data_IF_890217134722
#
_entry.id   IF_890217134722
#
_cell.length_a   1.000
_cell.length_b   1.000
_cell.length_c   1.000
_cell.angle_alpha   90.00
_cell.angle_beta   90.00
_cell.angle_gamma   90.00
#
_symmetry.space_group_name_H-M   'P 1'
#
loop_
_entity.id
_entity.type
_entity.pdbx_description
1 polymer ?
2 water ?
#
# COMPACT_ATOMS: atom_id res chain seq x y z
N UNK A 4 -16.18 -6.39 -5.80
CA UNK A 4 -14.66 -6.28 -5.67
C UNK A 4 -13.90 -5.90 -6.96
N UNK A 5 -13.14 -4.81 -6.89
CA UNK A 5 -12.46 -4.31 -8.08
C UNK A 5 -11.48 -5.30 -8.61
N UNK A 6 -11.37 -5.38 -9.94
CA UNK A 6 -10.37 -6.23 -10.60
C UNK A 6 -8.96 -5.92 -10.12
N UNK A 7 -8.68 -4.65 -9.79
CA UNK A 7 -7.33 -4.33 -9.28
C UNK A 7 -6.94 -4.96 -7.93
N UNK A 8 -7.91 -5.49 -7.17
CA UNK A 8 -7.62 -6.16 -5.91
C UNK A 8 -7.34 -7.61 -6.29
N UNK A 9 -6.08 -8.00 -6.24
CA UNK A 9 -5.67 -9.31 -6.83
C UNK A 9 -5.71 -10.45 -5.81
N UNK A 10 -5.84 -10.12 -4.53
CA UNK A 10 -5.88 -11.13 -3.45
C UNK A 10 -6.52 -10.53 -2.21
N UNK A 11 -7.04 -11.37 -1.31
CA UNK A 11 -7.75 -10.84 -0.17
C UNK A 11 -6.82 -10.84 1.03
N UNK A 12 -6.66 -9.66 1.64
CA UNK A 12 -5.80 -9.48 2.82
C UNK A 12 -6.68 -9.59 4.08
N UNK A 13 -6.39 -10.57 4.97
CA UNK A 13 -7.10 -10.66 6.26
C UNK A 13 -7.14 -9.31 7.00
N UNK A 14 -8.26 -9.00 7.64
CA UNK A 14 -8.39 -7.73 8.35
C UNK A 14 -7.28 -7.48 9.37
N UNK A 15 -6.83 -8.54 10.04
CA UNK A 15 -5.75 -8.40 11.00
C UNK A 15 -4.49 -7.86 10.30
N UNK A 16 -4.17 -8.38 9.13
CA UNK A 16 -2.97 -7.92 8.40
C UNK A 16 -3.20 -6.51 7.82
N UNK A 17 -4.44 -6.21 7.43
CA UNK A 17 -4.77 -4.82 7.04
C UNK A 17 -4.47 -3.83 8.16
N UNK A 18 -4.77 -4.24 9.40
CA UNK A 18 -4.51 -3.38 10.54
C UNK A 18 -3.00 -3.15 10.70
N UNK A 19 -2.22 -4.22 10.53
CA UNK A 19 -0.76 -4.11 10.61
C UNK A 19 -0.19 -3.22 9.52
N UNK A 20 -0.83 -3.28 8.35
CA UNK A 20 -0.47 -2.41 7.21
C UNK A 20 -0.69 -0.95 7.54
N UNK A 21 -1.89 -0.62 8.06
CA UNK A 21 -2.22 0.76 8.50
C UNK A 21 -1.24 1.20 9.57
N UNK A 22 -0.91 0.29 10.50
CA UNK A 22 0.05 0.61 11.57
C UNK A 22 1.45 0.87 11.04
N UNK A 23 1.88 0.07 10.05
CA UNK A 23 3.17 0.29 9.42
C UNK A 23 3.21 1.68 8.75
N UNK A 24 2.14 2.08 8.07
CA UNK A 24 2.07 3.44 7.48
C UNK A 24 2.17 4.51 8.57
N UNK A 25 1.38 4.35 9.63
CA UNK A 25 1.30 5.31 10.74
C UNK A 25 2.64 5.54 11.44
N UNK A 26 3.49 4.52 11.48
CA UNK A 26 4.81 4.68 12.12
C UNK A 26 5.96 4.88 11.15
N UNK A 27 5.68 4.93 9.85
CA UNK A 27 6.72 5.17 8.86
C UNK A 27 7.35 6.56 9.02
N UNK A 28 8.65 6.62 8.78
CA UNK A 28 9.42 7.87 8.83
C UNK A 28 9.23 8.70 7.56
N UNK A 29 9.03 8.04 6.42
CA UNK A 29 8.84 8.77 5.16
C UNK A 29 7.92 8.00 4.22
N UNK A 30 6.88 8.67 3.73
CA UNK A 30 5.91 8.01 2.83
C UNK A 30 5.59 8.93 1.64
N UNK A 31 5.03 8.33 0.58
CA UNK A 31 4.40 9.03 -0.54
C UNK A 31 2.90 8.73 -0.44
N UNK A 32 2.07 9.72 -0.75
CA UNK A 32 0.61 9.59 -0.57
C UNK A 32 -0.10 9.91 -1.87
N UNK A 33 -1.10 9.08 -2.19
CA UNK A 33 -1.93 9.25 -3.38
C UNK A 33 -1.31 8.62 -4.62
N UNK A 34 -2.13 8.39 -5.63
CA UNK A 34 -1.72 7.57 -6.77
C UNK A 34 -0.59 8.17 -7.59
N UNK A 35 -0.59 9.49 -7.71
CA UNK A 35 0.44 10.14 -8.52
C UNK A 35 1.82 9.98 -7.89
N UNK A 36 1.94 10.32 -6.60
CA UNK A 36 3.26 10.15 -5.93
C UNK A 36 3.69 8.69 -5.77
N UNK A 37 2.74 7.83 -5.45
CA UNK A 37 3.04 6.41 -5.30
C UNK A 37 3.54 5.82 -6.61
N UNK A 38 2.85 6.14 -7.72
CA UNK A 38 3.26 5.67 -9.05
C UNK A 38 4.69 6.12 -9.37
N UNK A 39 5.01 7.38 -9.06
CA UNK A 39 6.38 7.86 -9.30
C UNK A 39 7.42 7.13 -8.44
N UNK A 40 7.08 6.88 -7.17
CA UNK A 40 7.95 6.19 -6.20
C UNK A 40 8.23 4.77 -6.63
N UNK A 41 7.22 4.11 -7.19
CA UNK A 41 7.44 2.75 -7.68
C UNK A 41 8.30 2.77 -8.95
N UNK A 42 7.99 3.68 -9.88
CA UNK A 42 8.77 3.78 -11.13
C UNK A 42 10.24 4.02 -10.78
N UNK A 43 10.48 4.83 -9.74
CA UNK A 43 11.84 5.18 -9.29
C UNK A 43 12.52 4.05 -8.51
N UNK A 44 11.73 3.08 -8.07
CA UNK A 44 12.27 1.97 -7.29
C UNK A 44 12.53 2.30 -5.84
N UNK A 45 11.92 3.36 -5.33
CA UNK A 45 12.26 3.78 -3.98
C UNK A 45 11.25 3.30 -2.93
N UNK A 46 10.12 2.81 -3.40
CA UNK A 46 9.06 2.30 -2.51
C UNK A 46 9.47 0.93 -2.00
N UNK A 47 9.37 0.75 -0.68
CA UNK A 47 9.62 -0.56 -0.03
C UNK A 47 8.33 -1.39 0.05
N UNK A 48 7.21 -0.71 0.17
CA UNK A 48 5.98 -1.45 -0.01
C UNK A 48 4.83 -0.51 -0.18
N UNK A 49 3.93 -1.01 -0.98
CA UNK A 49 2.83 -0.15 -1.46
C UNK A 49 1.50 -0.66 -0.91
N UNK A 50 0.69 0.26 -0.38
CA UNK A 50 -0.60 -0.13 0.21
C UNK A 50 -1.69 0.54 -0.61
N UNK A 51 -2.65 -0.24 -1.07
CA UNK A 51 -3.68 0.26 -1.99
C UNK A 51 -5.02 0.05 -1.33
N UNK A 52 -5.86 1.08 -1.34
CA UNK A 52 -7.21 0.93 -0.75
C UNK A 52 -8.12 0.17 -1.72
N UNK A 53 -9.04 -0.64 -1.17
CA UNK A 53 -9.92 -1.46 -2.01
C UNK A 53 -11.11 -0.67 -2.58
N UNK A 54 -11.42 0.50 -2.01
CA UNK A 54 -12.67 1.22 -2.37
C UNK A 54 -12.41 2.51 -3.17
N UNK A 55 -11.34 2.52 -3.95
CA UNK A 55 -11.02 3.69 -4.76
C UNK A 55 -11.99 3.78 -5.96
N UNK A 56 -12.59 4.96 -6.12
CA UNK A 56 -13.50 5.23 -7.24
C UNK A 56 -13.07 6.59 -7.83
N UNK A 57 -12.84 6.70 -9.14
CA UNK A 57 -12.91 5.58 -10.10
C UNK A 57 -11.74 4.58 -9.92
N UNK A 58 -11.97 3.30 -10.21
CA UNK A 58 -10.95 2.27 -10.02
C UNK A 58 -9.65 2.60 -10.82
N UNK A 59 -9.81 3.32 -11.93
CA UNK A 59 -8.63 3.62 -12.79
C UNK A 59 -7.58 4.48 -12.09
N UNK A 60 -7.94 5.14 -11.01
CA UNK A 60 -6.94 5.92 -10.27
C UNK A 60 -5.77 5.02 -9.78
N UNK A 61 -6.09 3.78 -9.38
CA UNK A 61 -5.05 2.87 -8.87
C UNK A 61 -4.96 1.53 -9.64
N UNK A 62 -5.75 1.34 -10.70
CA UNK A 62 -5.83 0.00 -11.35
C UNK A 62 -4.49 -0.51 -11.89
N UNK A 63 -3.61 0.41 -12.24
CA UNK A 63 -2.31 0.08 -12.82
C UNK A 63 -1.25 -0.26 -11.77
N UNK A 64 -1.52 0.00 -10.48
CA UNK A 64 -0.46 -0.15 -9.49
C UNK A 64 0.05 -1.59 -9.29
N UNK A 65 -0.84 -2.58 -9.21
CA UNK A 65 -0.33 -3.95 -9.03
C UNK A 65 0.64 -4.37 -10.12
N UNK A 66 0.29 -4.16 -11.39
CA UNK A 66 1.20 -4.49 -12.49
C UNK A 66 2.52 -3.76 -12.31
N UNK A 67 2.44 -2.45 -12.07
CA UNK A 67 3.63 -1.65 -11.92
C UNK A 67 4.49 -2.13 -10.77
N UNK A 68 3.89 -2.40 -9.61
CA UNK A 68 4.72 -2.91 -8.50
C UNK A 68 5.39 -4.24 -8.89
N UNK A 69 4.61 -5.17 -9.43
CA UNK A 69 5.18 -6.45 -9.82
C UNK A 69 6.31 -6.24 -10.82
N UNK A 70 6.14 -5.30 -11.75
CA UNK A 70 7.17 -5.07 -12.78
C UNK A 70 8.44 -4.42 -12.23
N UNK A 71 8.31 -3.88 -11.02
CA UNK A 71 9.47 -3.23 -10.37
C UNK A 71 9.99 -3.99 -9.17
N UNK A 72 9.43 -5.18 -8.92
CA UNK A 72 9.81 -6.05 -7.81
C UNK A 72 9.47 -5.48 -6.43
N UNK A 73 8.40 -4.71 -6.37
CA UNK A 73 8.02 -4.03 -5.14
C UNK A 73 6.77 -4.68 -4.57
N UNK A 74 6.83 -5.09 -3.29
CA UNK A 74 5.67 -5.74 -2.69
C UNK A 74 4.51 -4.76 -2.48
N UNK A 75 3.29 -5.29 -2.60
CA UNK A 75 2.10 -4.46 -2.38
C UNK A 75 0.99 -5.32 -1.75
N UNK A 76 0.07 -4.65 -1.09
CA UNK A 76 -1.09 -5.28 -0.49
C UNK A 76 -2.19 -4.21 -0.39
N UNK A 77 -3.27 -4.57 0.31
CA UNK A 77 -4.51 -3.80 0.32
C UNK A 77 -5.06 -3.55 1.73
N UNK A 78 -5.79 -2.45 1.88
CA UNK A 78 -6.61 -2.24 3.08
C UNK A 78 -8.00 -1.88 2.53
N UNK A 79 -9.02 -2.09 3.34
CA UNK A 79 -10.39 -1.92 2.85
C UNK A 79 -10.77 -0.48 2.51
N UNK A 80 -10.21 0.50 3.23
CA UNK A 80 -10.76 1.86 3.24
C UNK A 80 -9.73 2.98 2.94
N UNK A 81 -9.97 3.73 1.86
CA UNK A 81 -9.14 4.87 1.53
C UNK A 81 -9.18 5.93 2.65
N UNK A 82 -10.30 6.01 3.38
CA UNK A 82 -10.37 6.95 4.49
C UNK A 82 -9.43 6.54 5.61
N UNK A 83 -9.45 5.26 5.97
CA UNK A 83 -8.53 4.73 6.97
C UNK A 83 -7.07 4.93 6.53
N UNK A 84 -6.80 4.63 5.25
CA UNK A 84 -5.44 4.77 4.73
C UNK A 84 -4.98 6.24 4.78
N UNK A 85 -5.84 7.18 4.41
CA UNK A 85 -5.45 8.58 4.51
C UNK A 85 -5.18 9.00 5.97
N UNK A 86 -6.04 8.55 6.89
CA UNK A 86 -5.85 8.85 8.33
C UNK A 86 -4.53 8.26 8.87
N UNK A 87 -4.23 7.02 8.50
CA UNK A 87 -2.93 6.44 8.83
C UNK A 87 -1.75 7.22 8.28
N UNK A 88 -1.92 7.81 7.09
CA UNK A 88 -0.87 8.60 6.43
C UNK A 88 -0.79 10.03 6.97
N UNK A 89 -1.57 10.30 8.01
CA UNK A 89 -1.51 11.55 8.72
C UNK A 89 -2.30 12.62 8.03
N UNK A 90 -3.20 12.24 7.13
CA UNK A 90 -4.02 13.20 6.40
C UNK A 90 -5.38 13.41 7.03
N UNK A 91 -6.00 14.52 6.64
CA UNK A 91 -7.42 14.82 6.95
C UNK A 91 -8.38 14.32 5.87
N UNK A 92 -7.80 13.78 4.80
CA UNK A 92 -8.59 13.28 3.67
C UNK A 92 -8.17 11.84 3.35
N UNK A 93 -8.93 11.19 2.46
CA UNK A 93 -8.60 9.84 2.05
C UNK A 93 -7.28 9.78 1.25
N UNK A 94 -6.67 8.58 1.19
CA UNK A 94 -5.57 8.31 0.26
C UNK A 94 -5.88 7.00 -0.44
N UNK A 95 -5.83 7.01 -1.76
CA UNK A 95 -6.10 5.80 -2.57
C UNK A 95 -4.99 4.77 -2.40
N UNK A 96 -3.79 5.27 -2.07
CA UNK A 96 -2.57 4.46 -2.08
C UNK A 96 -1.48 5.17 -1.29
N UNK A 97 -0.54 4.39 -0.74
CA UNK A 97 0.58 4.95 0.02
C UNK A 97 1.78 4.07 -0.27
N UNK A 98 2.96 4.68 -0.34
CA UNK A 98 4.20 3.93 -0.51
C UNK A 98 5.04 4.25 0.70
N UNK A 99 5.46 3.21 1.41
CA UNK A 99 6.41 3.40 2.52
C UNK A 99 7.82 3.55 1.91
N UNK A 100 8.47 4.70 2.14
CA UNK A 100 9.83 4.93 1.61
C UNK A 100 10.89 4.58 2.68
N UNK A 101 10.66 5.05 3.89
CA UNK A 101 11.55 4.79 5.01
C UNK A 101 10.64 4.41 6.16
N UNK A 102 10.73 3.15 6.56
CA UNK A 102 9.82 2.55 7.53
C UNK A 102 10.24 2.91 8.99
N UNK A 103 9.31 2.74 9.94
CA UNK A 103 9.59 2.96 11.35
C UNK A 103 10.25 1.75 12.00
N UNK A 104 9.77 0.57 11.69
CA UNK A 104 10.29 -0.65 12.31
C UNK A 104 10.71 -1.59 11.21
N UNK A 105 12.02 -1.79 11.04
CA UNK A 105 12.55 -2.62 9.96
C UNK A 105 12.16 -4.08 10.08
N UNK A 106 12.15 -4.61 11.29
CA UNK A 106 11.78 -6.02 11.49
C UNK A 106 10.31 -6.30 11.16
N UNK A 107 9.45 -5.43 11.69
CA UNK A 107 8.00 -5.49 11.45
C UNK A 107 7.68 -5.40 9.94
N UNK A 108 8.34 -4.46 9.26
CA UNK A 108 8.16 -4.34 7.80
C UNK A 108 8.55 -5.64 7.12
N UNK A 109 9.67 -6.23 7.54
CA UNK A 109 10.14 -7.42 6.86
C UNK A 109 9.15 -8.57 7.05
N UNK A 110 8.68 -8.76 8.27
CA UNK A 110 7.63 -9.77 8.51
C UNK A 110 6.36 -9.52 7.69
N UNK A 111 5.90 -8.27 7.67
CA UNK A 111 4.71 -7.91 6.89
C UNK A 111 4.87 -8.23 5.42
N UNK A 112 6.02 -7.88 4.84
CA UNK A 112 6.26 -8.22 3.44
C UNK A 112 6.19 -9.74 3.15
N UNK A 113 6.77 -10.53 4.07
CA UNK A 113 6.71 -11.98 3.97
C UNK A 113 5.27 -12.49 4.00
N UNK A 114 4.47 -11.96 4.92
CA UNK A 114 3.07 -12.37 5.02
C UNK A 114 2.32 -12.07 3.74
N UNK A 115 2.55 -10.88 3.20
CA UNK A 115 1.93 -10.47 1.95
C UNK A 115 2.31 -11.41 0.80
N UNK A 116 3.62 -11.62 0.63
CA UNK A 116 4.14 -12.58 -0.33
C UNK A 116 3.42 -13.93 -0.31
N UNK A 117 3.11 -14.45 0.87
CA UNK A 117 2.35 -15.68 1.01
C UNK A 117 0.90 -15.55 0.51
N UNK A 118 0.27 -14.40 0.78
CA UNK A 118 -1.13 -14.17 0.36
C UNK A 118 -1.32 -14.09 -1.15
N UNK A 119 -0.29 -13.60 -1.84
CA UNK A 119 -0.38 -13.30 -3.26
C UNK A 119 -0.17 -14.51 -4.19
N UNK A 120 -0.16 -15.72 -3.63
CA UNK A 120 -0.41 -16.92 -4.44
C UNK A 120 -1.37 -17.94 -3.78
#
# INVERSE_FOLDING_TARGET
>A
GSHMAVYVKFKVPEEIQKELLDAVAKAQKIKKGANEVTKAVERGIAKLVIIAEDVKPEEVVAHLPYLCEEKGIPYAYVASKQDLGKAAGLEVAASSVAIINEGDAEELKVLIEKVNVLKQ
#
